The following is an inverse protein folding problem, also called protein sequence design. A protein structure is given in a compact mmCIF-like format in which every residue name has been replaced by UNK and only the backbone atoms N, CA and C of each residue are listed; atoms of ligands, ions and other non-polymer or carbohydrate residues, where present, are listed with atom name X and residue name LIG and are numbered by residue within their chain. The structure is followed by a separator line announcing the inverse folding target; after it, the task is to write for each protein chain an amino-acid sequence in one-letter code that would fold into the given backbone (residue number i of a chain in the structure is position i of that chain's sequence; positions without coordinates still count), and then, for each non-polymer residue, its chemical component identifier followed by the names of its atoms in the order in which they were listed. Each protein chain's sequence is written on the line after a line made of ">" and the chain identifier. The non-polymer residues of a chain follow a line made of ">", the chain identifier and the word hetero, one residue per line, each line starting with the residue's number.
data_IF_609227630755
#
_entry.id   IF_609227630755
#
_cell.length_a   1.000
_cell.length_b   1.000
_cell.length_c   1.000
_cell.angle_alpha   90.00
_cell.angle_beta   90.00
_cell.angle_gamma   90.00
#
_symmetry.space_group_name_H-M   'P 1'
#
loop_
_entity.id
_entity.type
_entity.pdbx_description
1 polymer ?
#
# COMPACT_ATOMS: atom_id res chain seq x y z
N UNK A 1 56.86 -44.08 3.57
CA UNK A 1 55.78 -44.80 2.52
C UNK A 1 55.84 -43.95 1.17
N UNK A 2 56.18 -44.94 0.29
CA UNK A 2 56.25 -43.87 -1.23
C UNK A 2 54.31 -44.57 -1.67
N UNK A 3 54.10 -43.82 -3.02
CA UNK A 3 52.17 -43.57 -3.54
C UNK A 3 51.90 -44.75 -4.09
N UNK A 4 50.27 -44.95 -4.18
CA UNK A 4 49.57 -46.36 -5.55
C UNK A 4 48.94 -44.75 -5.92
N UNK A 5 49.53 -44.45 -7.01
CA UNK A 5 48.08 -43.70 -8.32
C UNK A 5 47.93 -45.31 -8.60
N UNK A 6 46.42 -45.55 -9.34
CA UNK A 6 46.32 -46.43 -10.34
C UNK A 6 45.43 -46.13 -10.97
N UNK A 7 45.33 -45.25 -12.47
CA UNK A 7 44.66 -45.27 -13.74
C UNK A 7 43.18 -46.24 -13.87
N UNK A 8 42.16 -46.05 -14.55
CA UNK A 8 41.77 -46.50 -16.12
C UNK A 8 40.03 -46.01 -15.95
N UNK A 9 40.38 -45.43 -17.06
CA UNK A 9 39.67 -45.21 -18.43
C UNK A 9 37.72 -45.22 -18.22
N UNK A 10 37.44 -44.50 -19.07
CA UNK A 10 36.62 -44.60 -20.20
C UNK A 10 35.45 -44.73 -20.20
N UNK A 11 34.11 -43.44 -20.54
CA UNK A 11 32.78 -43.80 -20.69
C UNK A 11 32.02 -42.60 -20.72
N UNK A 12 32.24 -41.71 -22.05
CA UNK A 12 31.01 -40.70 -22.19
C UNK A 12 30.66 -41.67 -23.49
N UNK A 13 29.04 -41.77 -23.60
CA UNK A 13 28.35 -41.49 -24.41
C UNK A 13 26.92 -40.76 -24.08
N UNK A 14 26.78 -39.58 -25.03
CA UNK A 14 25.53 -38.59 -24.94
C UNK A 14 24.30 -39.64 -25.13
N UNK A 15 23.21 -39.50 -24.20
CA UNK A 15 21.42 -39.19 -24.81
C UNK A 15 21.33 -37.83 -24.49
N UNK A 16 21.05 -37.19 -25.71
CA UNK A 16 19.88 -36.25 -25.57
C UNK A 16 18.26 -36.23 -25.47
N UNK A 17 17.90 -35.32 -24.54
CA UNK A 17 16.29 -35.97 -24.62
C UNK A 17 15.96 -34.18 -24.52
N UNK A 18 15.45 -33.62 -25.53
CA UNK A 18 15.16 -32.33 -25.61
C UNK A 18 13.29 -32.35 -25.00
N UNK A 19 13.40 -31.61 -23.87
CA UNK A 19 12.30 -31.30 -23.43
C UNK A 19 11.68 -29.76 -24.18
N UNK A 20 10.86 -30.29 -24.95
CA UNK A 20 10.15 -28.80 -25.66
C UNK A 20 9.34 -28.01 -24.47
N UNK A 21 9.51 -26.53 -25.11
CA UNK A 21 8.67 -25.55 -23.73
C UNK A 21 7.44 -25.60 -24.36
N UNK A 22 6.11 -26.06 -23.63
CA UNK A 22 4.69 -26.09 -23.58
C UNK A 22 4.56 -24.52 -23.84
N UNK A 23 4.13 -23.86 -25.26
CA UNK A 23 3.70 -22.66 -25.52
C UNK A 23 2.32 -22.50 -24.66
N UNK A 24 1.95 -22.05 -23.52
CA UNK A 24 0.72 -21.55 -23.25
C UNK A 24 0.54 -19.64 -23.63
N UNK A 25 0.03 -19.36 -24.82
CA UNK A 25 0.27 -18.02 -25.07
C UNK A 25 -2.04 -18.20 -24.49
N UNK A 26 -1.98 -17.26 -23.61
CA UNK A 26 -2.96 -16.47 -23.54
C UNK A 26 -2.66 -14.69 -22.86
N UNK A 27 -2.01 -14.04 -23.44
CA UNK A 27 -1.50 -12.79 -22.77
C UNK A 27 -3.11 -11.83 -23.21
N UNK A 28 -3.63 -11.90 -22.11
CA UNK A 28 -4.71 -10.58 -21.67
C UNK A 28 -3.88 -9.36 -21.97
N UNK A 29 -3.93 -8.66 -23.11
CA UNK A 29 -3.58 -7.14 -22.82
C UNK A 29 -3.65 -6.26 -21.86
N UNK A 30 -3.23 -6.00 -20.63
CA UNK A 30 -3.74 -5.13 -19.87
C UNK A 30 -3.18 -4.02 -20.33
N UNK A 31 -4.11 -3.27 -20.93
CA UNK A 31 -4.12 -1.98 -21.19
C UNK A 31 -4.84 -1.20 -20.55
N UNK A 32 -3.67 -0.26 -19.58
CA UNK A 32 -4.25 1.09 -18.68
C UNK A 32 -4.58 2.02 -19.58
N UNK A 33 -5.91 2.14 -18.67
CA UNK A 33 -6.86 3.52 -19.21
C UNK A 33 -6.00 4.21 -19.46
N UNK A 34 -6.02 5.37 -20.14
CA UNK A 34 -5.89 6.70 -20.39
C UNK A 34 -6.46 7.53 -19.27
N UNK A 35 -5.89 8.42 -18.55
CA UNK A 35 -5.78 9.46 -17.61
C UNK A 35 -7.67 10.54 -18.68
N UNK A 36 -8.27 10.34 -18.27
CA UNK A 36 -8.92 10.80 -18.98
C UNK A 36 -10.65 10.46 -19.08
N UNK A 37 -10.99 8.96 -18.71
CA UNK A 37 -12.26 8.33 -18.88
C UNK A 37 -13.23 9.40 -17.81
N UNK A 38 -14.06 9.36 -18.66
CA UNK A 38 -15.78 9.79 -17.42
C UNK A 38 -16.13 8.83 -17.15
N UNK A 39 -16.38 8.68 -16.04
CA UNK A 39 -16.98 7.09 -15.02
C UNK A 39 -18.19 6.90 -15.90
N UNK A 40 -18.86 5.75 -16.81
CA UNK A 40 -19.12 5.23 -17.34
C UNK A 40 -20.48 4.00 -16.57
N UNK A 41 -20.98 4.55 -15.25
CA UNK A 41 -21.52 3.74 -14.99
C UNK A 41 -20.88 1.69 -14.69
N UNK A 42 -21.73 1.47 -13.62
CA UNK A 42 -21.28 -0.25 -13.66
C UNK A 42 -21.80 -0.91 -15.07
N UNK A 43 -21.13 -2.04 -14.92
CA UNK A 43 -21.57 -2.86 -16.36
C UNK A 43 -23.10 -3.65 -15.82
N UNK A 44 -23.74 -3.72 -16.69
CA UNK A 44 -25.56 -3.57 -16.51
C UNK A 44 -25.44 -5.32 -16.57
N UNK A 45 -24.78 -6.17 -17.08
CA UNK A 45 -24.69 -7.56 -16.63
C UNK A 45 -24.28 -7.86 -15.80
N UNK A 46 -23.29 -7.16 -14.84
CA UNK A 46 -22.62 -7.55 -13.33
C UNK A 46 -23.37 -8.03 -12.53
N UNK A 47 -23.44 -8.98 -12.19
CA UNK A 47 -24.20 -9.68 -11.45
C UNK A 47 -23.17 -9.72 -9.70
N UNK A 48 -23.41 -9.27 -8.43
CA UNK A 48 -22.97 -9.18 -7.15
C UNK A 48 -23.94 -9.74 -6.20
N UNK A 49 -22.91 -10.67 -4.98
CA UNK A 49 -23.55 -11.05 -4.08
C UNK A 49 -23.81 -9.96 -3.27
N UNK A 50 -25.31 -9.74 -2.56
CA UNK A 50 -25.60 -9.15 -1.69
C UNK A 50 -25.16 -10.21 0.08
N UNK A 51 -24.02 -9.32 0.73
CA UNK A 51 -23.89 -10.48 1.84
C UNK A 51 -25.11 -10.19 2.72
N UNK A 52 -26.20 -9.44 3.15
CA UNK A 52 -27.44 -8.95 3.91
C UNK A 52 -27.95 -9.87 3.51
N UNK A 53 -28.50 -10.63 2.21
CA UNK A 53 -29.46 -11.89 1.85
C UNK A 53 -28.81 -12.23 1.57
N UNK A 54 -27.68 -12.58 0.68
CA UNK A 54 -26.88 -13.73 0.06
C UNK A 54 -27.30 -13.98 -1.16
N UNK A 55 -28.34 -13.04 -1.86
CA UNK A 55 -28.47 -12.91 -3.32
C UNK A 55 -27.91 -12.44 -4.11
N UNK A 56 -28.05 -12.52 -5.83
CA UNK A 56 -27.00 -12.10 -6.49
C UNK A 56 -28.08 -11.18 -7.29
N UNK A 57 -27.59 -9.47 -7.06
CA UNK A 57 -28.30 -8.30 -7.65
C UNK A 57 -26.76 -7.96 -9.06
N UNK A 58 -27.71 -7.12 -10.46
CA UNK A 58 -27.00 -6.21 -10.77
C UNK A 58 -27.13 -4.71 -9.99
N UNK A 59 -26.14 -4.42 -10.66
CA UNK A 59 -26.13 -2.66 -9.79
C UNK A 59 -27.43 -1.94 -10.04
N UNK A 60 -28.31 -1.93 -10.68
CA UNK A 60 -29.72 -1.53 -11.05
C UNK A 60 -31.09 -2.25 -9.69
N UNK A 61 -30.82 -3.22 -9.90
CA UNK A 61 -31.14 -3.85 -9.01
C UNK A 61 -31.44 -4.19 -7.61
N UNK A 62 -30.12 -4.26 -6.56
CA UNK A 62 -29.54 -3.53 -5.95
C UNK A 62 -29.73 -2.11 -5.31
N UNK A 63 -29.90 -0.89 -5.86
CA UNK A 63 -30.25 0.33 -6.03
C UNK A 63 -31.98 -0.06 -5.87
N UNK A 64 -32.91 -0.64 -6.67
CA UNK A 64 -33.89 -0.79 -6.57
C UNK A 64 -34.62 -1.28 -5.32
N UNK A 65 -33.89 -2.25 -4.62
CA UNK A 65 -33.65 -2.91 -3.81
C UNK A 65 -33.49 -1.81 -2.62
N UNK A 66 -33.05 -1.47 -2.14
CA UNK A 66 -32.83 -0.72 -1.26
C UNK A 66 -33.14 1.19 -1.38
N UNK A 67 -33.90 1.15 -2.73
CA UNK A 67 -34.28 2.86 -2.45
C UNK A 67 -35.43 3.11 -1.61
N UNK A 68 -35.01 4.42 -1.35
CA UNK A 68 -35.50 4.90 0.04
C UNK A 68 -34.71 4.39 1.64
N UNK A 69 -34.45 3.47 1.28
CA UNK A 69 -33.27 3.08 2.81
C UNK A 69 -31.83 3.83 2.79
N UNK A 70 -30.78 3.99 1.65
CA UNK A 70 -29.88 4.22 1.50
C UNK A 70 -29.79 5.11 0.78
N UNK A 71 -28.70 6.35 0.75
CA UNK A 71 -28.38 7.32 -0.37
C UNK A 71 -27.48 6.50 -1.41
N UNK A 72 -27.54 7.23 -2.43
CA UNK A 72 -26.72 6.16 -4.13
C UNK A 72 -25.27 6.50 -3.71
N UNK A 73 -24.62 7.45 -3.19
CA UNK A 73 -23.33 7.18 -2.73
C UNK A 73 -22.90 5.97 -1.68
N UNK A 74 -24.05 5.66 -0.79
CA UNK A 74 -23.69 4.55 0.01
C UNK A 74 -24.34 3.48 -0.60
N UNK A 75 -24.80 3.11 -1.53
CA UNK A 75 -25.03 1.88 -2.09
C UNK A 75 -24.06 1.82 -2.98
N UNK A 76 -23.13 2.69 -3.32
CA UNK A 76 -22.24 2.80 -4.19
C UNK A 76 -21.00 2.23 -3.98
N UNK A 77 -20.82 2.74 -2.51
CA UNK A 77 -19.08 2.09 -1.33
C UNK A 77 -20.16 0.48 -1.23
N UNK A 78 -21.06 0.30 -0.51
CA UNK A 78 -21.96 -1.00 -0.49
C UNK A 78 -21.11 -2.34 -1.78
N UNK A 79 -22.02 -1.75 -2.81
CA UNK A 79 -21.86 -2.48 -4.20
C UNK A 79 -20.26 -2.33 -4.36
N UNK A 80 -19.17 -1.85 -4.19
CA UNK A 80 -17.98 -1.81 -4.63
C UNK A 80 -17.17 -2.43 -3.51
N UNK A 81 -17.76 -2.20 -2.16
CA UNK A 81 -16.77 -3.32 -1.23
C UNK A 81 -17.40 -4.10 -0.60
N UNK A 82 -18.72 -4.34 -0.36
CA UNK A 82 -19.63 -5.35 0.54
C UNK A 82 -19.84 -6.43 -1.01
N UNK A 83 -20.46 -5.79 -1.45
CA UNK A 83 -20.74 -6.90 -2.44
C UNK A 83 -19.81 -7.78 -3.15
N UNK A 84 -20.16 -9.19 -2.97
CA UNK A 84 -18.60 -10.40 -3.76
C UNK A 84 -19.23 -10.66 -5.55
N UNK A 85 -18.36 -10.22 -6.46
CA UNK A 85 -18.40 -10.81 -8.16
C UNK A 85 -18.82 -12.19 -8.11
N UNK A 86 -19.79 -12.19 -8.74
CA UNK A 86 -20.13 -13.78 -8.97
C UNK A 86 -19.53 -14.38 -10.24
N UNK A 87 -18.51 -15.17 -9.62
CA UNK A 87 -17.83 -15.80 -11.08
C UNK A 87 -19.06 -16.76 -11.83
N UNK A 88 -18.57 -16.33 -13.14
CA UNK A 88 -19.53 -17.43 -14.25
C UNK A 88 -19.69 -18.91 -13.71
N UNK A 89 -20.91 -19.93 -13.30
CA UNK A 89 -20.70 -20.70 -12.44
C UNK A 89 -22.29 -21.03 -12.79
N UNK A 90 -22.79 -22.62 -12.98
CA UNK A 90 -24.56 -22.73 -13.23
C UNK A 90 -25.28 -22.27 -12.50
N UNK A 91 -26.62 -22.21 -13.22
CA UNK A 91 -27.21 -21.13 -12.58
C UNK A 91 -28.41 -22.16 -11.38
N UNK A 92 -28.63 -21.92 -10.73
CA UNK A 92 -29.71 -22.46 -9.34
C UNK A 92 -30.40 -21.43 -8.58
N UNK A 93 -31.85 -21.60 -9.06
CA UNK A 93 -32.83 -20.86 -7.97
C UNK A 93 -32.93 -19.39 -8.17
N UNK A 94 -34.90 -19.75 -8.41
CA UNK A 94 -35.36 -18.16 -8.51
C UNK A 94 -35.55 -17.34 -7.10
N UNK A 95 -35.84 -16.32 -7.66
CA UNK A 95 -36.93 -15.22 -6.68
C UNK A 95 -37.79 -15.73 -5.27
N UNK A 96 -37.81 -15.16 -4.05
CA UNK A 96 -39.15 -14.91 -3.30
C UNK A 96 -39.37 -13.32 -3.63
N UNK A 97 -40.87 -13.30 -3.38
CA UNK A 97 -41.35 -12.20 -3.52
C UNK A 97 -41.44 -11.89 -1.84
N UNK A 98 -41.57 -10.68 -1.49
CA UNK A 98 -41.50 -10.29 -0.16
C UNK A 98 -43.14 -10.77 0.06
N UNK A 99 -42.76 -11.30 1.60
CA UNK A 99 -44.18 -11.29 2.25
C UNK A 99 -44.14 -9.64 2.97
N UNK A 100 -45.22 -9.42 2.57
CA UNK A 100 -46.50 -8.04 3.86
C UNK A 100 -47.02 -8.84 4.82
N UNK A 101 -47.17 -8.62 6.08
CA UNK A 101 -47.80 -8.31 6.96
C UNK A 101 -48.70 -7.22 7.01
N UNK A 102 -49.77 -6.01 6.72
CA UNK A 102 -50.78 -5.91 7.41
C UNK A 102 -51.23 -4.93 7.83
N UNK A 103 -51.98 -4.03 8.15
CA UNK A 103 -53.01 -3.94 7.79
C UNK A 103 -53.62 -2.41 7.03
N UNK A 104 -53.92 -1.39 6.27
CA UNK A 104 -55.75 -1.50 6.31
C UNK A 104 -56.36 -1.07 4.83
N UNK A 105 -57.59 -1.22 4.73
CA UNK A 105 -58.26 -0.98 3.09
C UNK A 105 -58.53 0.55 3.29
N UNK A 106 -58.52 0.50 1.99
CA UNK A 106 -59.68 0.97 1.18
C UNK A 106 -59.87 0.95 -0.66
N UNK A 107 -60.67 0.47 -1.57
CA UNK A 107 -60.58 0.74 -2.61
C UNK A 107 -60.71 1.77 -3.40
N UNK A 108 -59.88 2.48 -4.73
CA UNK A 108 -60.69 2.51 -5.55
C UNK A 108 -59.94 3.36 -7.19
N UNK A 109 -60.29 2.08 -8.13
CA UNK A 109 -59.73 3.08 -9.60
C UNK A 109 -59.01 3.70 -9.95
N UNK A 110 -58.17 3.40 -11.08
CA UNK A 110 -58.19 4.55 -12.77
C UNK A 110 -57.33 5.54 -12.84
N UNK A 111 -56.80 4.87 -14.48
CA UNK A 111 -56.39 6.04 -15.28
C UNK A 111 -55.43 6.28 -15.71
N UNK A 112 -54.52 5.87 -16.36
CA UNK A 112 -53.27 5.94 -17.35
C UNK A 112 -53.86 7.87 -17.77
N UNK A 113 -52.22 8.73 -17.49
CA UNK A 113 -51.75 9.36 -18.97
C UNK A 113 -50.39 9.41 -18.38
N UNK A 114 -49.43 9.06 -19.61
CA UNK A 114 -47.85 10.18 -19.76
C UNK A 114 -48.40 11.18 -20.72
N UNK A 115 -47.37 11.94 -21.14
CA UNK A 115 -46.21 12.54 -20.22
C UNK A 115 -46.39 14.04 -21.32
N UNK A 116 -45.84 15.07 -20.22
CA UNK A 116 -45.54 16.30 -21.02
C UNK A 116 -43.52 17.24 -20.90
N UNK A 117 -43.06 16.47 -21.55
CA UNK A 117 -41.61 17.26 -21.61
C UNK A 117 -41.80 18.76 -21.53
N UNK A 118 -40.71 19.40 -20.48
CA UNK A 118 -40.34 20.72 -20.18
C UNK A 118 -38.94 20.49 -19.99
N UNK A 119 -38.11 20.96 -21.21
CA UNK A 119 -36.58 21.56 -20.99
C UNK A 119 -36.58 22.57 -21.55
N UNK A 120 -35.71 23.64 -21.68
CA UNK A 120 -34.46 23.82 -20.14
C UNK A 120 -34.43 25.47 -19.75
N UNK A 121 -34.09 25.52 -18.63
CA UNK A 121 -33.70 27.00 -18.33
C UNK A 121 -32.65 26.95 -17.29
N UNK A 122 -30.79 27.19 -18.43
CA UNK A 122 -29.72 26.49 -17.58
C UNK A 122 -29.55 28.29 -16.55
N UNK A 123 -29.02 27.50 -15.56
CA UNK A 123 -28.26 28.72 -14.76
C UNK A 123 -27.10 27.92 -14.08
N UNK A 124 -25.98 28.44 -15.17
CA UNK A 124 -24.77 27.85 -14.52
C UNK A 124 -24.43 28.63 -13.10
N UNK A 125 -23.87 28.10 -12.06
CA UNK A 125 -23.51 29.09 -11.07
C UNK A 125 -22.18 27.96 -11.17
N UNK A 126 -21.01 28.80 -11.11
CA UNK A 126 -19.22 28.05 -11.25
C UNK A 126 -18.81 27.42 -10.08
N UNK A 127 -18.25 26.35 -10.62
CA UNK A 127 -17.25 25.41 -9.62
C UNK A 127 -16.61 26.25 -8.56
N UNK A 128 -17.15 26.02 -7.33
CA UNK A 128 -15.40 26.72 -6.28
C UNK A 128 -14.81 25.26 -6.39
N UNK A 129 -13.49 26.14 -6.92
CA UNK A 129 -12.20 25.47 -6.81
C UNK A 129 -11.83 24.48 -5.48
N UNK A 130 -11.97 23.39 -5.39
CA UNK A 130 -11.42 23.15 -4.25
C UNK A 130 -9.99 23.31 -3.83
N UNK A 131 -9.33 24.23 -3.75
CA UNK A 131 -7.97 25.05 -3.22
C UNK A 131 -7.03 23.54 -2.66
N UNK A 132 -6.19 23.82 -3.03
CA UNK A 132 -4.70 22.48 -2.77
C UNK A 132 -4.24 22.84 -1.28
N UNK A 133 -4.11 21.87 -1.06
CA UNK A 133 -3.32 22.10 0.03
C UNK A 133 -2.18 22.98 0.42
N UNK A 134 -2.75 24.07 1.30
CA UNK A 134 -1.55 25.23 1.86
C UNK A 134 -0.11 24.49 2.08
N UNK A 135 0.83 25.42 1.72
CA UNK A 135 2.01 25.56 2.15
C UNK A 135 2.51 25.11 3.15
N UNK A 136 3.99 24.52 3.00
CA UNK A 136 4.75 24.06 4.75
C UNK A 136 4.55 24.87 5.59
N UNK A 137 3.79 24.35 6.98
CA UNK A 137 3.80 25.57 7.89
C UNK A 137 4.86 25.05 9.35
N UNK A 138 6.04 25.10 9.32
CA UNK A 138 6.47 24.60 10.00
C UNK A 138 6.49 24.48 11.39
N UNK A 139 5.30 25.71 11.77
CA UNK A 139 5.17 25.65 13.57
C UNK A 139 4.01 24.44 13.49
N UNK A 140 3.14 24.48 12.81
CA UNK A 140 2.24 23.00 12.85
C UNK A 140 2.79 21.80 12.29
N UNK A 141 4.00 21.81 11.67
CA UNK A 141 4.35 20.40 11.33
C UNK A 141 5.40 19.61 12.41
N UNK A 142 6.24 21.06 13.19
CA UNK A 142 6.80 20.60 14.46
C UNK A 142 5.58 19.86 15.83
N UNK A 143 3.99 20.85 16.07
CA UNK A 143 3.09 20.81 17.13
C UNK A 143 2.87 19.14 16.68
N UNK A 144 3.01 19.11 15.42
CA UNK A 144 2.27 17.07 14.66
C UNK A 144 3.61 16.42 15.01
N UNK A 145 4.92 16.83 14.95
CA UNK A 145 5.41 15.90 15.34
C UNK A 145 5.57 15.50 16.90
N UNK A 146 5.62 16.55 18.16
CA UNK A 146 5.73 16.21 19.03
C UNK A 146 4.36 15.69 19.65
N UNK A 147 3.05 15.42 19.27
CA UNK A 147 1.77 14.78 19.31
C UNK A 147 2.24 13.68 18.87
N UNK A 148 2.56 13.22 18.09
CA UNK A 148 3.09 11.73 17.82
C UNK A 148 4.26 10.97 18.37
N UNK A 149 5.18 12.16 18.79
CA UNK A 149 6.07 11.39 20.01
C UNK A 149 5.98 10.63 21.30
N UNK A 150 4.84 11.99 21.44
CA UNK A 150 4.18 11.92 22.97
C UNK A 150 3.70 10.20 22.74
N UNK A 151 2.52 9.91 21.70
CA UNK A 151 1.73 8.58 21.70
C UNK A 151 3.12 6.96 21.10
N UNK A 152 4.20 7.40 21.24
CA UNK A 152 5.44 6.68 20.70
C UNK A 152 5.84 5.99 21.62
N UNK A 153 5.50 5.15 22.56
CA UNK A 153 6.21 4.51 23.85
C UNK A 153 7.51 4.06 23.46
N UNK A 154 8.59 3.90 24.43
CA UNK A 154 9.50 3.20 23.90
C UNK A 154 9.55 1.83 25.30
N UNK A 155 10.65 0.92 25.12
CA UNK A 155 10.94 -0.03 26.06
C UNK A 155 12.00 -0.62 26.02
N UNK A 156 12.32 -1.32 26.80
CA UNK A 156 14.01 -2.40 26.58
C UNK A 156 13.40 -3.78 25.80
N UNK A 157 13.93 -4.11 24.84
CA UNK A 157 13.78 -5.19 23.91
C UNK A 157 14.66 -5.59 23.83
N UNK A 158 15.53 -7.00 23.33
CA UNK A 158 16.71 -7.60 22.70
C UNK A 158 18.00 -6.81 23.19
N UNK A 159 18.06 -6.41 24.45
CA UNK A 159 19.47 -5.66 24.60
C UNK A 159 19.43 -3.66 24.58
N UNK A 160 18.16 -3.07 23.95
CA UNK A 160 18.20 -2.02 23.00
C UNK A 160 17.63 -1.47 24.38
N UNK A 161 18.37 -0.62 25.02
CA UNK A 161 17.75 0.64 25.88
C UNK A 161 16.41 0.65 25.59
N UNK A 162 16.04 1.44 24.30
CA UNK A 162 14.86 1.98 23.78
C UNK A 162 14.42 1.62 22.73
N UNK A 163 13.69 1.01 22.84
CA UNK A 163 12.74 -0.11 21.49
C UNK A 163 11.35 1.50 21.21
N UNK A 164 11.68 2.07 20.10
CA UNK A 164 10.21 2.82 19.93
C UNK A 164 9.10 2.06 19.44
N UNK A 165 7.85 2.26 19.57
CA UNK A 165 6.90 0.81 19.22
C UNK A 165 5.92 1.92 19.03
N UNK A 166 5.81 2.03 16.87
CA UNK A 166 5.18 3.03 16.30
C UNK A 166 3.56 1.91 16.79
N UNK A 167 3.36 1.26 17.31
CA UNK A 167 2.27 0.54 17.16
C UNK A 167 1.14 1.53 18.19
N UNK A 168 1.51 2.77 18.99
CA UNK A 168 1.32 3.66 19.78
C UNK A 168 0.99 4.87 18.32
N UNK A 169 1.49 4.64 17.31
CA UNK A 169 0.72 5.91 16.28
C UNK A 169 -0.05 5.03 15.68
N UNK A 170 0.16 4.11 15.39
CA UNK A 170 -1.32 3.31 14.44
C UNK A 170 -2.46 3.13 15.16
N UNK A 171 -2.77 3.19 16.94
CA UNK A 171 -3.62 3.25 17.47
C UNK A 171 -4.27 4.97 17.07
N UNK A 172 -3.74 5.61 16.51
CA UNK A 172 -4.14 7.18 16.63
C UNK A 172 -4.21 7.50 14.89
N UNK A 173 -4.81 7.26 14.02
CA UNK A 173 -5.37 6.96 12.81
C UNK A 173 -5.13 8.69 12.37
N UNK A 174 -5.80 9.69 13.20
CA UNK A 174 -5.60 11.13 12.77
C UNK A 174 -4.47 11.63 12.53
N UNK A 175 -3.42 11.45 13.85
CA UNK A 175 -2.32 11.27 13.99
C UNK A 175 -1.33 10.94 12.63
N UNK A 176 -1.65 9.39 12.16
CA UNK A 176 -1.16 9.16 11.14
C UNK A 176 -0.96 9.47 9.86
N UNK A 177 -2.93 9.94 9.72
CA UNK A 177 -3.17 10.49 8.45
C UNK A 177 -2.63 11.76 8.19
N UNK A 178 -2.64 12.49 9.25
CA UNK A 178 -1.73 14.05 9.47
C UNK A 178 -0.07 13.98 8.81
N UNK A 179 0.40 12.88 9.36
CA UNK A 179 2.14 12.66 9.12
C UNK A 179 2.08 12.34 7.64
N UNK A 180 1.22 11.27 7.27
CA UNK A 180 1.20 10.81 5.75
C UNK A 180 1.01 12.36 5.10
N UNK A 181 0.03 13.17 5.44
CA UNK A 181 -0.68 14.04 4.65
C UNK A 181 0.80 15.13 4.36
N UNK A 182 1.90 15.51 5.31
CA UNK A 182 2.90 16.08 5.35
C UNK A 182 4.17 15.89 4.66
N UNK A 183 4.35 14.38 4.70
CA UNK A 183 5.14 13.31 4.39
C UNK A 183 4.63 13.99 2.83
N UNK A 184 3.19 13.44 2.17
CA UNK A 184 2.77 13.56 0.37
C UNK A 184 2.93 14.94 -0.09
N UNK A 185 2.65 16.02 1.07
CA UNK A 185 3.02 17.48 0.91
C UNK A 185 4.47 17.47 0.34
N UNK A 186 5.84 16.96 1.47
CA UNK A 186 7.22 17.38 0.61
C UNK A 186 7.28 16.60 -0.49
N UNK A 187 7.22 15.00 -0.85
CA UNK A 187 7.38 14.63 -1.79
C UNK A 187 6.93 14.82 -3.05
N UNK A 188 5.65 15.59 -3.14
CA UNK A 188 5.23 16.05 -4.01
C UNK A 188 5.91 17.49 -4.66
N UNK A 189 6.43 18.17 -3.69
CA UNK A 189 7.60 19.47 -4.47
C UNK A 189 8.61 18.63 -5.34
N UNK A 190 9.09 17.21 -4.71
CA UNK A 190 10.62 16.83 -5.67
C UNK A 190 9.76 15.77 -6.69
N UNK A 191 8.98 15.90 -6.99
CA UNK A 191 8.46 14.96 -8.04
C UNK A 191 8.51 13.59 -8.52
N UNK A 192 8.48 12.87 -6.78
CA UNK A 192 8.40 11.73 -6.76
C UNK A 192 7.61 10.70 -7.96
N UNK A 193 8.28 10.21 -8.46
CA UNK A 193 7.47 9.06 -9.23
C UNK A 193 7.04 7.63 -8.59
N UNK A 194 7.67 7.23 -7.75
CA UNK A 194 7.33 5.62 -7.01
C UNK A 194 7.84 6.17 -5.28
N UNK A 195 7.03 5.76 -4.13
CA UNK A 195 7.71 5.10 -2.68
C UNK A 195 7.68 3.83 -2.42
N UNK A 196 9.23 3.53 -2.20
CA UNK A 196 9.48 2.43 -1.97
C UNK A 196 9.47 2.26 -0.47
N UNK A 197 8.84 1.43 -0.27
CA UNK A 197 8.67 1.01 1.26
C UNK A 197 9.29 0.05 1.98
N UNK A 198 10.34 -0.41 3.03
CA UNK A 198 10.79 -1.96 3.58
C UNK A 198 10.34 -2.68 3.94
N UNK A 199 10.33 -3.93 4.10
CA UNK A 199 9.40 -4.87 5.03
C UNK A 199 10.04 -5.06 6.40
N UNK A 200 8.90 -4.70 7.42
CA UNK A 200 7.59 -5.03 7.14
C UNK A 200 6.79 -3.68 7.35
N UNK A 201 7.59 -2.95 8.28
CA UNK A 201 6.86 -1.27 9.12
C UNK A 201 7.03 -0.37 7.65
N UNK A 202 8.00 -0.39 7.10
CA UNK A 202 7.87 0.53 6.14
C UNK A 202 6.75 0.85 5.36
N UNK A 203 6.08 -1.03 4.88
CA UNK A 203 4.50 -0.81 4.20
C UNK A 203 3.62 -0.09 4.90
N UNK A 204 3.21 0.64 6.37
CA UNK A 204 2.80 0.75 6.73
C UNK A 204 2.79 2.25 6.43
N UNK A 205 3.81 3.10 5.38
CA UNK A 205 3.34 4.40 4.83
C UNK A 205 2.93 3.97 3.28
N UNK A 206 2.19 3.60 3.33
CA UNK A 206 1.46 3.35 1.90
C UNK A 206 0.61 4.38 1.61
N UNK A 207 -0.03 5.01 2.72
CA UNK A 207 -1.25 5.98 2.46
C UNK A 207 -0.27 7.08 2.00
N UNK A 208 0.76 7.04 2.27
CA UNK A 208 1.79 8.66 1.40
C UNK A 208 1.71 8.39 -0.03
N UNK A 209 1.95 7.06 -0.74
CA UNK A 209 1.79 7.26 -1.93
C UNK A 209 0.36 6.85 -2.42
N UNK A 210 -0.42 7.10 -1.87
CA UNK A 210 -2.24 6.82 -1.96
C UNK A 210 -2.61 8.47 -2.35
N UNK A 211 -2.23 9.24 -1.07
CA UNK A 211 -1.78 10.89 -1.04
C UNK A 211 -1.05 11.71 -2.23
N UNK A 212 -0.09 11.18 -2.85
CA UNK A 212 0.53 11.61 -3.58
C UNK A 212 0.02 11.23 -5.48
N UNK A 213 -0.42 9.87 -5.94
CA UNK A 213 -1.19 9.62 -6.98
C UNK A 213 -0.29 8.73 -7.05
N UNK A 214 0.83 7.76 -6.81
CA UNK A 214 2.15 7.51 -7.12
C UNK A 214 2.10 5.67 -6.89
N UNK A 215 2.83 4.89 -7.36
CA UNK A 215 2.93 3.25 -7.08
C UNK A 215 3.68 3.09 -5.93
N UNK A 216 3.23 2.62 -4.91
CA UNK A 216 3.96 1.58 -3.87
C UNK A 216 4.69 0.60 -3.86
N UNK A 217 6.13 0.38 -3.80
CA UNK A 217 6.62 -0.48 -4.42
C UNK A 217 7.34 -1.22 -2.89
N UNK A 218 7.11 -2.47 -2.96
CA UNK A 218 7.09 -3.09 -2.10
C UNK A 218 9.09 -3.47 -1.80
N UNK A 219 9.94 -3.25 -1.07
CA UNK A 219 11.69 -3.61 -0.82
C UNK A 219 11.09 -4.96 0.52
N UNK A 220 11.36 -5.92 -0.18
CA UNK A 220 12.01 -7.71 0.72
C UNK A 220 13.04 -8.35 0.87
N UNK A 221 12.87 -8.67 1.99
CA UNK A 221 13.71 -9.40 1.98
C UNK A 221 14.18 -10.83 0.75
N UNK A 222 15.47 -11.48 0.70
CA UNK A 222 15.16 -12.50 -0.25
C UNK A 222 14.55 -13.40 0.15
N UNK A 223 14.15 -14.43 -1.10
CA UNK A 223 13.30 -15.70 -1.19
C UNK A 223 11.74 -15.01 -0.38
N UNK A 224 11.39 -14.17 -0.40
CA UNK A 224 9.92 -13.58 -0.07
C UNK A 224 8.92 -13.26 -1.30
N UNK A 225 9.66 -13.31 -2.53
CA UNK A 225 9.11 -13.09 -3.83
C UNK A 225 10.12 -13.52 -4.98
N UNK A 226 9.09 -13.86 -6.07
CA UNK A 226 9.59 -14.63 -7.09
C UNK A 226 10.25 -13.57 -7.85
N UNK A 227 11.01 -13.89 -9.22
CA UNK A 227 11.39 -12.72 -9.91
C UNK A 227 12.13 -11.44 -9.93
N UNK A 228 13.51 -11.53 -9.12
CA UNK A 228 13.63 -9.86 -8.39
C UNK A 228 14.73 -9.77 -8.77
N UNK A 229 15.32 -8.42 -8.72
CA UNK A 229 16.41 -7.89 -8.84
C UNK A 229 17.16 -7.30 -7.38
N UNK A 230 18.41 -7.86 -6.94
CA UNK A 230 18.53 -7.74 -5.72
C UNK A 230 19.91 -6.45 -5.25
N UNK A 231 19.89 -6.41 -4.09
CA UNK A 231 21.29 -4.94 -3.49
C UNK A 231 22.19 -5.90 -3.65
N UNK A 232 22.66 -7.37 -3.91
CA UNK A 232 23.63 -7.98 -3.27
C UNK A 232 23.56 -8.35 -1.26
N UNK A 233 24.32 -8.93 -0.91
CA UNK A 233 24.66 -9.14 0.21
C UNK A 233 25.08 -7.55 1.10
N UNK A 234 24.61 -7.64 2.21
CA UNK A 234 24.96 -6.26 3.22
C UNK A 234 25.14 -7.03 4.91
N UNK A 235 26.06 -6.74 5.29
CA UNK A 235 26.33 -7.01 6.74
C UNK A 235 25.43 -6.12 7.54
N UNK A 236 24.89 -6.91 8.71
CA UNK A 236 23.80 -6.21 9.67
C UNK A 236 24.88 -5.25 10.94
N UNK A 237 24.41 -4.68 11.41
CA UNK A 237 24.95 -3.99 12.82
C UNK A 237 24.97 -4.91 13.89
N UNK A 238 24.06 -6.32 13.45
CA UNK A 238 24.36 -7.11 15.34
C UNK A 238 24.16 -8.33 14.76
N UNK A 239 25.36 -8.56 13.76
CA UNK A 239 25.70 -10.24 13.10
C UNK A 239 24.69 -10.84 11.95
N UNK A 240 25.36 -11.46 10.84
CA UNK A 240 24.76 -12.09 9.84
C UNK A 240 24.29 -10.62 8.36
N UNK A 241 24.08 -12.06 7.23
CA UNK A 241 23.91 -10.86 6.36
C UNK A 241 22.61 -11.01 6.05
N UNK A 242 22.04 -9.59 5.22
CA UNK A 242 20.80 -9.50 4.68
C UNK A 242 20.83 -9.18 3.24
N UNK A 243 20.07 -9.79 2.13
CA UNK A 243 19.70 -8.39 0.73
C UNK A 243 18.27 -8.35 0.96
N UNK A 244 18.24 -7.45 0.40
CA UNK A 244 16.86 -6.60 0.29
C UNK A 244 16.89 -7.04 -1.42
N UNK A 245 15.65 -6.68 -1.98
CA UNK A 245 15.09 -7.27 -3.24
C UNK A 245 13.49 -6.14 -3.96
N UNK A 246 13.69 -6.24 -4.97
CA UNK A 246 12.21 -5.73 -5.67
C UNK A 246 12.02 -6.63 -6.90
N UNK A 247 11.00 -6.39 -7.25
CA UNK A 247 10.01 -7.07 -8.17
C UNK A 247 10.90 -6.93 -9.48
N UNK A 248 11.26 -7.42 -10.33
CA UNK A 248 12.06 -7.28 -11.71
C UNK A 248 11.19 -6.15 -12.51
N UNK A 249 11.32 -5.19 -13.01
CA UNK A 249 10.22 -4.48 -13.51
C UNK A 249 9.47 -2.94 -13.13
N UNK A 250 9.07 -3.60 -11.75
CA UNK A 250 8.71 -2.63 -10.86
C UNK A 250 9.49 -1.24 -10.66
N UNK A 251 10.65 -1.15 -11.12
CA UNK A 251 11.70 0.00 -10.95
C UNK A 251 12.10 0.38 -12.55
N UNK A 252 12.34 1.26 -13.33
CA UNK A 252 13.42 1.58 -14.57
C UNK A 252 13.87 3.03 -13.84
N UNK A 253 14.66 2.93 -14.96
CA UNK A 253 15.67 4.49 -15.03
C UNK A 253 15.68 5.64 -14.66
N UNK A 254 14.26 5.72 -15.41
CA UNK A 254 13.55 7.51 -15.09
C UNK A 254 12.82 7.66 -13.69
N UNK A 255 12.67 6.71 -13.02
CA UNK A 255 11.98 6.59 -11.73
C UNK A 255 12.96 7.65 -10.72
N UNK A 256 12.18 8.23 -9.79
CA UNK A 256 12.72 9.17 -8.72
C UNK A 256 11.41 8.61 -7.62
N UNK A 257 12.30 8.19 -6.57
CA UNK A 257 12.13 7.12 -5.93
C UNK A 257 12.30 7.71 -4.14
N UNK A 258 11.25 7.78 -3.71
CA UNK A 258 11.91 8.33 -1.99
C UNK A 258 12.00 6.50 -1.03
N UNK A 259 12.64 6.30 -0.75
CA UNK A 259 12.81 4.80 0.27
C UNK A 259 11.91 5.44 1.63
N UNK A 260 10.83 4.73 1.94
CA UNK A 260 10.42 4.88 3.57
C UNK A 260 10.49 3.93 3.99
N UNK A 261 10.71 4.32 5.60
CA UNK A 261 10.51 2.94 6.02
C UNK A 261 10.25 4.35 8.26
N UNK A 262 9.92 3.15 8.60
CA UNK A 262 9.76 3.91 10.39
C UNK A 262 10.48 4.74 10.86
N UNK A 263 11.61 3.73 11.05
CA UNK A 263 12.96 4.36 12.15
C UNK A 263 14.40 3.97 11.84
N UNK A 264 15.45 5.21 11.75
CA UNK A 264 16.54 4.68 11.09
C UNK A 264 17.31 4.98 12.72
N UNK A 265 18.05 3.91 12.33
CA UNK A 265 18.93 3.79 13.25
C UNK A 265 20.56 3.98 12.37
N UNK A 266 21.49 2.89 12.00
CA UNK A 266 22.21 2.76 11.59
C UNK A 266 22.68 3.37 10.42
N UNK A 267 21.53 3.21 9.18
CA UNK A 267 21.04 3.79 7.99
C UNK A 267 21.89 2.21 6.94
N UNK A 268 21.95 0.97 7.86
CA UNK A 268 22.57 -0.05 7.44
C UNK A 268 21.48 -0.44 6.21
N UNK A 269 19.95 -0.43 6.33
CA UNK A 269 18.82 -0.88 5.51
C UNK A 269 18.59 -0.22 4.24
N UNK A 270 19.27 1.82 4.63
CA UNK A 270 18.53 2.48 3.64
C UNK A 270 19.48 2.28 2.73
N UNK A 271 21.15 2.16 2.90
CA UNK A 271 22.24 1.71 2.43
C UNK A 271 22.13 0.58 1.27
N UNK A 272 21.33 -0.08 1.89
CA UNK A 272 21.10 -2.07 0.97
C UNK A 272 19.83 -1.05 -0.12
N UNK A 273 18.66 -0.47 0.54
CA UNK A 273 17.62 0.12 -0.93
C UNK A 273 18.60 0.73 -1.96
N UNK A 274 19.66 1.92 -1.20
CA UNK A 274 19.96 2.70 -2.02
C UNK A 274 20.75 2.50 -3.50
N UNK A 275 21.78 1.04 -2.95
CA UNK A 275 22.38 0.18 -3.36
C UNK A 275 21.70 -0.75 -4.43
N UNK A 276 20.30 -0.98 -4.08
CA UNK A 276 19.37 -1.80 -5.00
C UNK A 276 18.80 -0.65 -6.01
N UNK A 277 18.82 0.06 -5.70
CA UNK A 277 17.80 1.74 -7.09
C UNK A 277 19.06 1.65 -7.94
N UNK A 278 20.07 2.23 -7.64
CA UNK A 278 21.46 2.13 -8.54
C UNK A 278 21.20 0.86 -9.35
N UNK A 279 20.98 -0.60 -9.05
CA UNK A 279 21.17 -1.58 -9.83
C UNK A 279 20.09 -1.24 -10.47
N UNK A 280 19.44 -1.02 -10.20
CA UNK A 280 18.04 -0.37 -11.49
C UNK A 280 17.76 0.81 -12.37
N UNK A 281 19.19 1.15 -12.04
CA UNK A 281 19.68 2.61 -12.64
C UNK A 281 18.59 3.91 -12.24
N UNK A 282 17.56 3.49 -11.01
CA UNK A 282 16.90 4.54 -10.45
C UNK A 282 17.78 5.72 -9.81
N UNK A 283 16.78 6.84 -9.30
CA UNK A 283 17.43 8.06 -8.67
C UNK A 283 16.50 8.08 -7.15
N UNK A 284 17.24 8.28 -6.38
CA UNK A 284 17.15 7.79 -4.76
C UNK A 284 17.09 9.46 -4.70
N UNK A 285 15.74 10.04 -4.90
CA UNK A 285 15.71 11.60 -4.21
C UNK A 285 15.30 11.92 -2.52
N UNK A 286 15.32 11.21 -1.78
CA UNK A 286 15.24 10.86 -0.96
C UNK A 286 14.94 9.54 0.02
N UNK A 287 15.92 9.70 1.33
CA UNK A 287 15.53 8.49 2.44
C UNK A 287 14.76 9.28 3.33
N UNK A 288 13.53 8.66 3.45
CA UNK A 288 12.59 9.31 4.56
C UNK A 288 12.21 8.52 5.84
N UNK A 289 12.00 9.17 7.17
CA UNK A 289 11.62 8.06 7.79
C UNK A 289 10.59 8.79 8.81
N UNK A 290 9.92 8.19 9.71
CA UNK A 290 8.91 8.65 10.51
C UNK A 290 10.43 9.59 11.80
N UNK A 291 11.28 8.56 12.10
CA UNK A 291 12.16 8.71 13.24
C UNK A 291 13.45 8.47 12.90
N UNK A 292 14.13 9.43 13.17
CA UNK A 292 15.75 9.47 13.32
C UNK A 292 16.57 9.49 14.28
N UNK A 293 16.85 8.62 14.40
CA UNK A 293 18.30 8.48 15.42
C UNK A 293 19.57 9.11 15.09
N UNK A 294 19.61 10.03 15.43
CA UNK A 294 21.09 10.95 14.81
C UNK A 294 21.89 10.54 15.34
N UNK A 295 22.12 10.56 16.37
CA UNK A 295 22.77 9.52 17.26
C UNK A 295 24.24 8.36 16.51
N UNK A 296 23.52 7.42 15.69
CA UNK A 296 23.99 6.56 15.05
C UNK A 296 24.35 6.87 13.57
N UNK A 297 24.42 8.18 13.09
CA UNK A 297 24.94 8.50 11.98
C UNK A 297 24.44 8.40 10.41
N UNK A 298 23.40 7.65 10.60
CA UNK A 298 22.62 6.64 9.79
C UNK A 298 22.51 7.48 8.72
N UNK A 299 22.81 9.21 8.56
CA UNK A 299 22.29 10.62 7.08
C UNK A 299 23.25 10.11 6.80
N UNK A 300 24.55 10.37 7.28
CA UNK A 300 25.91 10.62 6.67
C UNK A 300 26.30 8.98 5.81
N UNK A 301 25.91 8.15 6.02
CA UNK A 301 26.24 6.68 5.35
C UNK A 301 24.71 6.83 4.45
N UNK A 302 24.22 7.64 4.28
CA UNK A 302 22.85 7.07 3.12
C UNK A 302 23.06 8.47 2.10
N UNK A 303 23.68 9.67 2.70
CA UNK A 303 24.18 10.37 1.70
C UNK A 303 25.55 10.22 0.64
N UNK A 304 26.29 9.50 1.49
CA UNK A 304 27.74 8.60 0.92
C UNK A 304 27.33 7.58 0.08
N UNK A 305 26.37 7.45 0.44
CA UNK A 305 25.46 5.93 -0.34
C UNK A 305 24.83 6.41 -1.58
N UNK A 306 24.49 7.57 -2.35
CA UNK A 306 23.96 7.89 -2.94
C UNK A 306 22.80 8.72 -3.07
N UNK A 307 22.09 8.93 -1.90
CA UNK A 307 20.85 9.31 -1.82
C UNK A 307 21.14 11.12 -1.66
N UNK A 308 20.40 11.87 -2.52
CA UNK A 308 20.15 13.02 -2.65
C UNK A 308 20.13 14.14 -1.25
N UNK A 309 19.12 13.05 -0.60
CA UNK A 309 18.88 13.36 0.78
C UNK A 309 18.34 12.73 1.95
N UNK A 310 18.35 13.02 3.12
CA UNK A 310 17.59 11.99 4.18
C UNK A 310 17.00 13.05 4.85
N UNK A 311 15.65 12.85 5.59
CA UNK A 311 14.64 13.40 6.05
C UNK A 311 13.89 12.66 7.44
N UNK A 312 14.45 13.13 8.45
CA UNK A 312 13.40 12.49 9.51
C UNK A 312 11.97 13.08 10.23
N UNK A 313 10.94 12.84 9.96
CA UNK A 313 9.83 13.44 10.24
C UNK A 313 9.73 14.06 12.00
N UNK A 314 10.51 13.00 13.02
CA UNK A 314 10.78 13.04 14.32
C UNK A 314 11.79 13.46 14.52
N UNK A 315 12.65 14.16 15.35
CA UNK A 315 13.95 14.19 15.96
C UNK A 315 13.46 13.44 17.19
N UNK A 316 15.08 12.42 17.43
CA UNK A 316 15.18 11.87 18.56
C UNK A 316 14.63 12.33 19.85
N UNK A 317 15.06 13.21 19.60
CA UNK A 317 15.15 14.54 21.45
C UNK A 317 13.54 14.58 21.56
N UNK A 318 12.41 14.43 20.89
CA UNK A 318 11.18 14.29 21.38
C UNK A 318 10.64 13.32 21.68
N UNK A 319 11.50 12.00 21.47
CA UNK A 319 10.94 10.44 21.33
C UNK A 319 11.31 10.32 23.09
N UNK A 320 10.65 10.50 24.45
CA UNK A 320 11.09 10.35 26.00
C UNK A 320 9.60 9.73 26.55
N UNK A 321 8.60 9.34 25.97
CA UNK A 321 7.35 8.48 26.18
C UNK A 321 7.97 6.92 27.24
N UNK A 322 8.42 6.80 28.22
CA UNK A 322 8.53 5.63 28.35
C UNK A 322 7.09 4.41 28.95
N UNK A 323 7.16 3.16 28.28
CA UNK A 323 6.25 2.96 28.38
C UNK A 323 5.82 2.06 29.72
N UNK A 324 4.34 2.00 30.17
CA UNK A 324 4.40 1.59 31.55
C UNK A 324 4.72 -0.06 31.76
N UNK A 325 5.45 -0.91 32.15
CA UNK A 325 5.74 -1.93 31.56
C UNK A 325 5.00 -2.40 32.34
N UNK A 326 3.99 -3.74 32.47
CA UNK A 326 3.04 -4.73 32.82
C UNK A 326 3.82 -5.51 34.11
N UNK A 327 3.63 -5.80 35.19
CA UNK A 327 4.11 -6.64 35.85
C UNK A 327 4.56 -8.29 35.56
N UNK A 328 3.90 -9.00 34.88
CA UNK A 328 4.07 -9.93 33.57
C UNK A 328 4.89 -9.70 32.42
N UNK A 329 5.51 -8.23 32.12
CA UNK A 329 5.77 -8.06 31.04
C UNK A 329 7.32 -9.09 30.56
N UNK A 330 7.08 -9.51 29.24
CA UNK A 330 8.11 -10.73 28.90
C UNK A 330 8.73 -10.39 27.57
N UNK A 331 10.60 -10.46 27.81
CA UNK A 331 11.27 -9.80 26.61
C UNK A 331 11.13 -11.32 25.78
N UNK A 332 10.45 -11.37 24.68
CA UNK A 332 10.07 -12.74 24.25
C UNK A 332 11.13 -12.47 22.91
N UNK A 333 12.12 -11.57 22.88
CA UNK A 333 13.45 -11.48 21.95
C UNK A 333 13.83 -12.78 22.01
N UNK A 334 14.06 -13.62 21.53
CA UNK A 334 15.16 -14.53 20.99
C UNK A 334 16.50 -13.71 20.36
N UNK A 335 17.33 -14.59 21.18
CA UNK A 335 18.97 -13.71 21.42
C UNK A 335 19.46 -13.57 19.86
#
# INVERSE_FOLDING_TARGET
>A
MAPRDKERRSGNPKSSVKQQPKKSGAGGKFTMGKAGDEWQGYDPEERRIDPEDGFAYTWDELVDFYKGKYKKKELEAYWEYECTPKTRGKPKVAKPEPKAKAKAKAKAKAEAKAPKAVEPKAKVKAKAKAKAPKEIDPEKDEKLAKAIAEVIPYFPFKKLEKFYDIQGLLHHPKLLNAMCAVMARRFRKMKVTKICGFEARGFLFTPVALKLGVPFIMLRKAGKMPNTISSGPYTKEYEGVDEICVQKGAIVKEDKVVLIDDLVATGGTLCAGIKLMEACEATVVECACMVELKALNGREKCLKAGAESVWGFISEDLLNTKAELPDDYKDDGQK
#
